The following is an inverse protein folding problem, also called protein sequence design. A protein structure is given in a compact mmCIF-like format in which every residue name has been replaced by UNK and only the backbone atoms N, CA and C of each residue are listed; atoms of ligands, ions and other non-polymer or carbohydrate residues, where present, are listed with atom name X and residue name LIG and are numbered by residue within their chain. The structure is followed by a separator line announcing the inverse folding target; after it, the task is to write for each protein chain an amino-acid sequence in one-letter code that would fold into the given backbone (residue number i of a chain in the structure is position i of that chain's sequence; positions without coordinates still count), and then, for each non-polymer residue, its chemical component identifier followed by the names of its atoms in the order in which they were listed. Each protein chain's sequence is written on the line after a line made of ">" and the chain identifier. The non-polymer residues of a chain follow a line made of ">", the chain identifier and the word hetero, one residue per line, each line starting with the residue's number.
data_IF_654294474399
#
_entry.id   IF_654294474399
#
_cell.length_a   1.000
_cell.length_b   1.000
_cell.length_c   1.000
_cell.angle_alpha   90.00
_cell.angle_beta   90.00
_cell.angle_gamma   90.00
#
_symmetry.space_group_name_H-M   'P 1'
#
loop_
_entity.id
_entity.type
_entity.pdbx_description
1 polymer ?
#
# COMPACT_ATOMS: atom_id res chain seq x y z
N UNK A 1 18.56 10.17 26.79
CA UNK A 1 18.04 8.63 27.09
C UNK A 1 19.90 7.82 27.79
N UNK A 2 19.50 7.59 28.81
CA UNK A 2 20.51 6.74 29.61
C UNK A 2 20.17 5.23 29.50
N UNK A 3 20.94 4.01 29.36
CA UNK A 3 20.50 2.89 29.76
C UNK A 3 20.87 2.68 31.30
N UNK A 4 19.80 1.65 32.27
CA UNK A 4 20.46 1.44 33.20
C UNK A 4 20.50 -0.17 33.08
N UNK A 5 21.96 -0.35 33.69
CA UNK A 5 22.74 -1.09 33.71
C UNK A 5 24.07 -1.11 32.84
N UNK A 6 24.83 -2.19 32.37
CA UNK A 6 25.48 -2.49 31.33
C UNK A 6 24.72 -2.28 29.71
N UNK A 7 25.11 -1.21 29.08
CA UNK A 7 24.34 -0.96 27.87
C UNK A 7 24.48 -2.11 26.69
N UNK A 8 26.18 -2.18 26.80
CA UNK A 8 26.46 -3.70 25.93
C UNK A 8 25.40 -4.75 26.14
N UNK A 9 25.93 -5.58 27.68
CA UNK A 9 25.06 -6.84 28.13
C UNK A 9 23.41 -6.73 27.76
N UNK A 10 23.13 -5.78 27.88
CA UNK A 10 21.14 -5.04 28.18
C UNK A 10 21.23 -5.57 26.35
N UNK A 11 21.90 -4.99 25.10
CA UNK A 11 21.76 -5.12 23.85
C UNK A 11 21.33 -6.88 23.40
N UNK A 12 22.71 -7.07 23.88
CA UNK A 12 22.81 -8.79 23.44
C UNK A 12 21.65 -9.44 24.03
N UNK A 13 21.83 -9.19 25.29
CA UNK A 13 19.86 -9.94 25.93
C UNK A 13 18.60 -9.50 25.27
N UNK A 14 18.82 -8.52 24.55
CA UNK A 14 16.99 -8.03 24.22
C UNK A 14 17.81 -6.58 23.24
N UNK A 15 17.97 -7.84 22.02
CA UNK A 15 18.35 -6.32 20.95
C UNK A 15 17.31 -5.18 20.26
N UNK A 16 16.20 -5.24 20.88
CA UNK A 16 15.01 -4.47 20.60
C UNK A 16 15.15 -3.29 21.35
N UNK A 17 15.43 -3.24 22.21
CA UNK A 17 16.27 -2.10 23.07
C UNK A 17 16.91 -1.14 22.19
N UNK A 18 18.01 -1.34 21.53
CA UNK A 18 18.44 -0.09 20.77
C UNK A 18 17.39 0.53 19.40
N UNK A 19 16.18 0.08 18.85
CA UNK A 19 14.91 0.77 18.75
C UNK A 19 14.46 1.49 19.72
N UNK A 20 13.92 1.28 20.93
CA UNK A 20 13.39 1.69 22.14
C UNK A 20 14.14 3.01 22.43
N UNK A 21 15.63 2.94 22.63
CA UNK A 21 16.45 3.99 22.41
C UNK A 21 16.51 5.52 21.99
N UNK A 22 16.39 4.74 20.50
CA UNK A 22 16.43 5.47 19.23
C UNK A 22 14.69 6.34 19.07
N UNK A 23 13.63 5.46 19.45
CA UNK A 23 11.99 6.24 19.14
C UNK A 23 11.93 6.72 20.89
N UNK A 24 12.42 6.68 21.85
CA UNK A 24 12.79 7.55 23.12
C UNK A 24 13.20 8.91 23.43
N UNK A 25 14.39 8.75 22.37
CA UNK A 25 15.08 9.86 21.85
C UNK A 25 14.50 10.76 21.09
N UNK A 26 13.94 10.12 20.36
CA UNK A 26 13.12 10.95 19.31
C UNK A 26 12.04 11.70 19.73
N UNK A 27 10.74 10.91 20.65
CA UNK A 27 9.71 11.29 20.62
C UNK A 27 9.94 12.47 22.46
N UNK A 28 10.56 12.25 22.74
CA UNK A 28 11.38 13.20 23.90
C UNK A 28 12.00 14.46 23.96
N UNK A 29 12.31 14.22 22.32
CA UNK A 29 12.97 15.20 21.74
C UNK A 29 14.53 15.31 22.37
N UNK A 30 15.13 14.46 23.05
CA UNK A 30 16.31 13.74 23.93
C UNK A 30 17.29 13.29 23.07
N UNK A 31 18.56 13.48 23.65
CA UNK A 31 19.64 12.35 23.48
C UNK A 31 20.31 11.26 23.72
N UNK A 32 20.53 10.10 23.08
CA UNK A 32 20.86 8.99 23.70
C UNK A 32 22.13 9.28 24.28
N UNK A 33 22.64 9.18 25.69
CA UNK A 33 24.00 9.76 26.14
C UNK A 33 24.74 8.18 25.63
N UNK A 34 26.32 9.35 25.36
CA UNK A 34 27.41 7.91 24.64
C UNK A 34 27.49 6.40 24.45
N UNK A 35 27.74 6.44 26.13
CA UNK A 35 27.41 5.39 26.80
C UNK A 35 26.68 4.26 26.55
N UNK A 36 25.86 4.67 26.34
CA UNK A 36 24.35 4.20 25.84
C UNK A 36 24.48 3.92 24.39
N UNK A 37 24.73 4.70 23.64
CA UNK A 37 24.77 4.65 22.18
C UNK A 37 25.76 4.05 21.86
N UNK A 38 26.63 4.21 21.97
CA UNK A 38 28.23 3.43 21.22
C UNK A 38 28.03 2.67 21.22
N UNK A 39 27.48 1.33 21.99
CA UNK A 39 27.21 -0.05 21.68
C UNK A 39 26.16 -0.01 20.90
N UNK A 40 25.20 0.76 20.44
CA UNK A 40 24.26 0.37 19.21
C UNK A 40 24.88 0.52 18.03
N UNK A 41 25.65 0.78 17.49
CA UNK A 41 26.34 0.82 16.27
C UNK A 41 27.61 -0.80 15.97
N UNK A 42 28.02 -0.71 16.95
CA UNK A 42 28.58 -2.02 16.97
C UNK A 42 28.30 -3.33 17.03
N UNK A 43 26.27 -3.15 18.15
CA UNK A 43 25.77 -4.60 17.87
C UNK A 43 24.61 -4.75 17.05
N UNK A 44 24.26 -3.41 16.09
CA UNK A 44 23.43 -3.18 14.88
C UNK A 44 22.76 -4.83 14.58
N UNK A 45 23.66 -5.72 13.74
CA UNK A 45 23.55 -6.69 13.40
C UNK A 45 22.60 -7.43 14.54
N UNK A 46 23.09 -7.22 15.39
CA UNK A 46 22.31 -8.17 16.67
C UNK A 46 20.47 -8.24 16.46
N UNK A 47 20.19 -7.47 15.42
CA UNK A 47 18.25 -6.97 15.10
C UNK A 47 18.29 -7.99 14.24
N UNK A 48 18.94 -8.59 13.17
CA UNK A 48 18.27 -9.76 12.44
C UNK A 48 17.85 -10.95 13.16
N UNK A 49 18.21 -10.91 14.02
CA UNK A 49 18.25 -12.37 14.92
C UNK A 49 16.89 -12.15 16.07
N UNK A 50 16.63 -10.98 15.94
CA UNK A 50 14.93 -10.61 16.28
C UNK A 50 13.75 -11.24 15.61
N UNK A 51 13.02 -11.67 16.06
CA UNK A 51 11.42 -12.13 15.71
C UNK A 51 10.82 -11.52 15.08
N UNK A 52 10.66 -11.65 13.68
CA UNK A 52 9.93 -10.85 12.72
C UNK A 52 8.69 -9.67 13.54
N UNK A 53 7.98 -10.41 14.47
CA UNK A 53 6.69 -10.41 14.31
C UNK A 53 7.14 -9.27 15.52
N UNK A 54 7.77 -9.34 16.31
CA UNK A 54 8.75 -8.52 17.50
C UNK A 54 8.97 -7.28 16.92
N UNK A 55 10.12 -7.28 15.73
CA UNK A 55 10.27 -5.95 14.83
C UNK A 55 9.05 -5.51 14.29
N UNK A 56 7.95 -6.03 13.88
CA UNK A 56 6.99 -5.45 13.57
C UNK A 56 5.84 -4.53 14.24
N UNK A 57 6.20 -5.35 15.31
CA UNK A 57 5.46 -4.45 16.56
C UNK A 57 6.06 -2.89 17.19
N UNK A 58 7.44 -3.09 17.02
CA UNK A 58 8.52 -1.93 17.47
C UNK A 58 8.15 -0.75 16.37
N UNK A 59 8.75 -1.38 15.05
CA UNK A 59 8.34 -0.54 14.02
C UNK A 59 6.96 0.18 13.83
N UNK A 60 5.80 -0.86 14.30
CA UNK A 60 4.44 0.34 14.20
C UNK A 60 4.51 1.87 15.28
N UNK A 61 5.31 0.75 16.13
CA UNK A 61 5.49 1.83 17.51
C UNK A 61 6.15 3.41 17.24
N UNK A 62 7.72 3.08 16.92
CA UNK A 62 8.41 3.97 16.40
C UNK A 62 7.62 4.68 15.35
N UNK A 63 7.18 4.32 14.35
CA UNK A 63 6.35 5.23 13.19
C UNK A 63 4.77 5.82 13.56
N UNK A 64 4.07 4.94 14.98
CA UNK A 64 2.75 5.92 15.31
C UNK A 64 3.08 6.88 16.45
N UNK A 65 4.25 7.12 16.74
CA UNK A 65 5.02 7.86 17.98
C UNK A 65 4.41 9.30 18.56
N UNK A 66 4.26 9.67 17.25
CA UNK A 66 4.22 10.93 17.09
C UNK A 66 5.20 12.20 16.10
N UNK A 67 6.63 11.20 15.84
CA UNK A 67 7.63 11.57 15.82
C UNK A 67 8.74 10.63 14.98
N UNK A 68 7.86 10.22 13.77
CA UNK A 68 8.08 8.92 12.70
C UNK A 68 9.42 9.30 12.10
N UNK A 69 9.51 10.96 11.54
CA UNK A 69 10.46 11.20 10.64
C UNK A 69 11.87 11.38 11.53
N UNK A 70 11.89 12.01 12.81
CA UNK A 70 12.76 11.85 13.61
C UNK A 70 13.74 10.68 13.78
N UNK A 71 12.78 9.54 14.58
CA UNK A 71 12.85 7.97 14.42
C UNK A 71 13.54 7.69 13.39
N UNK A 72 12.94 7.54 12.09
CA UNK A 72 13.90 7.27 10.87
C UNK A 72 15.33 7.88 10.57
N UNK A 73 15.34 9.35 11.17
CA UNK A 73 16.75 9.99 11.23
C UNK A 73 17.64 9.37 11.97
N UNK A 74 17.11 9.57 13.46
CA UNK A 74 18.14 8.80 14.25
C UNK A 74 18.51 6.88 14.11
N UNK A 75 17.05 6.65 13.61
CA UNK A 75 17.86 4.84 13.20
C UNK A 75 18.61 4.82 11.93
N UNK A 76 18.71 5.78 11.21
CA UNK A 76 19.60 5.72 10.11
C UNK A 76 21.51 6.27 10.16
N UNK A 77 21.34 7.31 11.45
CA UNK A 77 22.81 7.36 12.08
C UNK A 77 23.17 6.66 12.86
N UNK A 78 22.04 5.42 13.76
CA UNK A 78 22.33 4.51 14.48
C UNK A 78 23.08 3.61 14.32
N UNK A 79 22.93 4.00 12.26
CA UNK A 79 23.39 2.60 11.46
C UNK A 79 22.06 1.10 11.79
N UNK A 80 21.22 1.26 12.43
CA UNK A 80 19.83 0.37 12.64
C UNK A 80 18.99 0.36 11.42
N UNK A 81 19.57 0.77 10.71
CA UNK A 81 18.45 1.08 8.61
C UNK A 81 18.79 -0.41 8.36
N UNK A 82 20.32 -0.48 8.61
CA UNK A 82 20.29 -2.18 7.20
C UNK A 82 19.76 -3.51 7.39
N UNK A 83 19.50 -4.18 6.72
CA UNK A 83 18.99 -5.24 6.97
C UNK A 83 17.88 -5.40 7.54
N UNK A 84 17.24 -4.45 8.43
CA UNK A 84 16.07 -4.32 9.12
C UNK A 84 15.05 -4.46 8.69
N UNK A 85 15.13 -3.63 7.77
CA UNK A 85 13.72 -3.39 6.90
C UNK A 85 13.77 -2.57 5.41
N UNK A 86 13.99 -3.75 4.16
CA UNK A 86 13.95 -3.23 2.87
C UNK A 86 13.31 -1.72 2.70
N UNK A 87 12.30 -1.28 3.58
CA UNK A 87 11.26 -0.49 3.43
C UNK A 87 12.15 0.89 3.97
N UNK A 88 12.79 0.95 5.12
CA UNK A 88 13.31 2.14 5.62
C UNK A 88 15.02 2.43 4.75
N UNK A 89 15.67 1.35 3.97
CA UNK A 89 16.54 1.67 3.06
C UNK A 89 15.82 2.23 1.67
N UNK A 90 14.75 2.01 1.53
CA UNK A 90 14.12 2.75 0.36
C UNK A 90 13.94 3.95 0.59
N UNK A 91 13.05 4.19 1.93
CA UNK A 91 12.25 5.58 2.51
C UNK A 91 13.59 6.38 2.44
N UNK A 92 14.88 5.85 2.95
CA UNK A 92 15.60 6.89 3.01
C UNK A 92 16.79 6.92 1.60
N UNK A 93 16.55 6.28 0.97
CA UNK A 93 17.53 5.94 0.20
C UNK A 93 17.40 6.72 -1.74
N UNK A 94 15.84 6.68 -1.82
CA UNK A 94 14.88 6.74 -3.31
C UNK A 94 14.81 8.22 -2.74
N UNK A 95 15.01 8.81 -4.57
CA UNK A 95 14.48 10.15 -4.45
C UNK A 95 13.22 10.34 -4.93
N UNK A 96 12.98 9.34 -5.93
CA UNK A 96 11.40 9.30 -6.36
C UNK A 96 10.32 8.89 -5.25
N UNK A 97 10.58 8.71 -4.22
CA UNK A 97 8.84 8.27 -3.48
C UNK A 97 9.38 9.18 -2.11
N UNK A 98 10.41 9.90 -1.97
CA UNK A 98 10.85 10.33 -0.46
C UNK A 98 9.65 12.01 -0.33
N UNK A 99 9.45 12.55 -1.06
CA UNK A 99 8.25 13.44 -0.84
C UNK A 99 6.47 12.62 -0.43
N UNK A 100 6.53 11.51 -1.13
CA UNK A 100 5.41 10.90 -0.76
C UNK A 100 5.19 10.40 0.45
N UNK A 101 6.50 9.32 0.86
CA UNK A 101 6.67 9.04 2.35
C UNK A 101 6.35 9.80 3.11
N UNK A 102 7.64 11.29 3.35
CA UNK A 102 7.71 12.50 3.88
C UNK A 102 6.42 13.05 4.24
N UNK A 103 5.36 13.24 3.04
CA UNK A 103 3.85 13.96 3.29
C UNK A 103 2.90 12.78 4.18
N UNK A 104 3.17 11.16 3.69
CA UNK A 104 2.30 9.93 4.59
C UNK A 104 2.94 10.23 6.17
N UNK A 105 4.21 10.57 6.19
CA UNK A 105 4.53 10.48 7.93
C UNK A 105 4.34 11.81 8.03
N UNK A 106 4.38 13.01 7.57
CA UNK A 106 3.91 14.31 8.85
C UNK A 106 2.60 13.97 8.94
N UNK A 107 1.51 13.61 8.01
CA UNK A 107 0.43 13.42 8.32
C UNK A 107 0.03 12.36 9.74
N UNK A 108 0.66 11.37 9.10
CA UNK A 108 0.37 10.56 10.36
C UNK A 108 1.04 10.83 11.74
N UNK A 109 2.27 11.47 11.91
CA UNK A 109 2.72 12.32 12.95
C UNK A 109 1.53 13.32 13.57
N UNK A 110 1.07 14.38 12.98
CA UNK A 110 0.42 15.47 12.95
C UNK A 110 -1.56 14.61 13.51
N UNK A 111 -1.37 13.47 13.01
CA UNK A 111 -3.07 12.31 13.92
C UNK A 111 -2.61 12.42 14.77
N UNK A 112 -1.31 11.76 15.01
CA UNK A 112 -1.03 11.29 16.89
C UNK A 112 -1.05 12.03 17.61
N UNK A 113 -0.31 13.08 17.38
CA UNK A 113 -0.58 14.23 18.03
C UNK A 113 -1.73 15.19 18.36
N UNK A 114 -2.62 14.88 17.39
CA UNK A 114 -3.88 15.50 17.62
C UNK A 114 -4.83 14.21 18.63
N UNK A 115 -4.22 13.33 19.03
CA UNK A 115 -5.23 12.12 19.86
C UNK A 115 -5.82 10.93 18.86
N UNK A 116 -5.86 11.23 17.45
CA UNK A 116 -6.19 10.44 16.43
C UNK A 116 -5.57 8.84 15.70
N UNK A 117 -6.57 8.38 16.14
CA UNK A 117 -5.93 7.05 15.73
C UNK A 117 -5.46 6.94 14.15
N UNK A 118 -4.19 5.52 14.01
CA UNK A 118 -3.79 5.24 13.25
C UNK A 118 -3.96 4.33 12.43
N UNK A 119 -4.37 3.60 11.08
CA UNK A 119 -4.12 2.32 10.64
C UNK A 119 -3.02 1.98 10.12
N UNK A 120 -2.55 1.42 10.59
CA UNK A 120 -1.68 0.59 10.24
C UNK A 120 -1.50 0.19 8.67
N UNK A 121 -2.71 -0.86 8.44
CA UNK A 121 -2.59 -0.82 7.21
C UNK A 121 -2.47 0.44 6.15
N UNK A 122 -3.13 1.06 6.60
CA UNK A 122 -3.22 2.78 5.62
C UNK A 122 -1.51 3.03 5.43
N UNK A 123 -0.78 3.22 7.02
CA UNK A 123 0.35 3.42 6.91
C UNK A 123 1.66 2.64 6.27
N UNK A 124 1.36 1.06 6.15
CA UNK A 124 2.68 0.19 5.51
C UNK A 124 1.96 0.50 3.77
N UNK A 125 0.89 0.82 3.47
CA UNK A 125 0.36 1.09 2.27
C UNK A 125 0.86 2.28 1.45
N UNK A 126 1.11 3.28 2.45
CA UNK A 126 1.76 4.25 1.80
C UNK A 126 3.50 4.13 1.89
N UNK A 127 3.99 3.19 3.09
CA UNK A 127 5.56 3.37 3.13
C UNK A 127 6.11 2.40 1.66
N UNK A 128 5.09 1.29 1.54
CA UNK A 128 5.50 0.27 0.61
C UNK A 128 4.80 0.99 -1.32
N UNK A 129 3.95 1.78 -1.27
CA UNK A 129 3.67 2.05 -2.37
C UNK A 129 4.75 2.51 -3.39
N UNK A 130 5.74 3.45 -3.29
CA UNK A 130 7.11 3.67 -3.89
C UNK A 130 7.27 2.27 -4.73
N UNK A 131 7.72 1.12 -4.60
CA UNK A 131 8.11 0.54 -4.66
C UNK A 131 7.23 -0.27 -5.50
N UNK A 132 6.18 -0.62 -5.55
CA UNK A 132 4.76 -1.22 -6.07
C UNK A 132 4.35 -0.19 -7.53
N UNK A 133 3.99 1.24 -7.26
CA UNK A 133 4.24 2.05 -8.27
C UNK A 133 5.52 1.55 -9.35
N UNK A 134 6.76 1.81 -8.92
CA UNK A 134 7.36 1.54 -9.95
C UNK A 134 7.74 0.23 -10.09
N UNK A 135 7.48 -0.98 -9.64
CA UNK A 135 7.67 -2.15 -10.66
C UNK A 135 5.90 -2.63 -11.37
N UNK A 136 4.80 -2.01 -10.94
CA UNK A 136 3.75 -1.67 -11.60
C UNK A 136 3.94 -1.03 -12.86
N UNK A 137 4.71 0.18 -13.13
CA UNK A 137 5.02 0.98 -14.02
C UNK A 137 6.11 0.21 -15.07
N UNK A 138 7.10 -0.70 -14.56
CA UNK A 138 7.96 -1.20 -15.42
C UNK A 138 6.77 -2.49 -16.14
N UNK A 139 6.03 -3.41 -15.42
CA UNK A 139 5.40 -4.03 -15.81
C UNK A 139 4.10 -3.45 -17.02
N UNK A 140 3.94 -2.41 -17.08
CA UNK A 140 2.64 -1.93 -17.91
C UNK A 140 3.83 -1.50 -19.25
N UNK A 141 5.05 -1.32 -18.74
CA UNK A 141 5.99 -1.17 -20.30
C UNK A 141 6.82 -2.07 -21.05
N UNK A 142 5.95 -3.36 -20.29
CA UNK A 142 6.29 -4.14 -20.56
C UNK A 142 4.99 -4.98 -21.18
N UNK A 143 4.32 -4.64 -21.72
CA UNK A 143 2.66 -4.88 -21.98
C UNK A 143 1.58 -5.30 -21.11
N UNK A 144 2.08 -5.21 -19.85
CA UNK A 144 1.08 -5.88 -18.80
C UNK A 144 -0.21 -4.89 -18.85
N UNK A 145 -1.24 -5.30 -18.48
CA UNK A 145 -2.71 -4.68 -18.43
C UNK A 145 -2.54 -4.38 -16.92
N UNK A 146 -3.37 -2.94 -16.64
CA UNK A 146 -2.94 -2.22 -15.84
C UNK A 146 -3.80 -3.20 -14.08
N UNK A 147 -4.51 -3.75 -14.25
CA UNK A 147 -5.33 -4.51 -13.04
C UNK A 147 -3.90 -5.86 -12.56
N UNK A 148 -4.20 -6.70 -13.39
CA UNK A 148 -2.74 -7.60 -13.59
C UNK A 148 -1.61 -7.30 -12.98
N UNK A 149 -0.84 -6.43 -13.62
CA UNK A 149 0.33 -5.76 -13.54
C UNK A 149 -0.04 -4.98 -11.96
N UNK A 150 -0.73 -4.37 -11.87
CA UNK A 150 -0.41 -4.11 -10.02
C UNK A 150 -0.45 -4.67 -9.12
N UNK A 151 -1.43 -5.92 -9.65
CA UNK A 151 -1.54 -6.95 -8.31
C UNK A 151 -0.26 -7.89 -8.65
N UNK A 152 0.27 -8.27 -9.23
CA UNK A 152 1.91 -8.74 -9.50
C UNK A 152 3.15 -8.29 -9.03
N UNK A 153 2.83 -6.37 -9.11
CA UNK A 153 3.80 -5.82 -8.64
C UNK A 153 3.49 -6.09 -7.19
N UNK A 154 2.41 -5.54 -6.29
CA UNK A 154 2.06 -5.66 -5.12
C UNK A 154 2.54 -6.89 -4.51
N UNK A 155 2.07 -8.08 -5.29
CA UNK A 155 2.28 -9.38 -4.77
C UNK A 155 3.86 -9.60 -4.58
N UNK A 156 4.84 -9.20 -5.26
CA UNK A 156 6.11 -9.31 -4.97
C UNK A 156 6.83 -8.44 -3.87
N UNK A 157 5.77 -7.01 -3.78
CA UNK A 157 6.12 -6.24 -2.51
C UNK A 157 6.01 -6.93 -1.54
N UNK A 158 4.80 -7.27 -1.42
CA UNK A 158 4.27 -7.96 -0.06
C UNK A 158 5.14 -9.31 0.46
N UNK A 159 5.77 -9.98 -0.35
CA UNK A 159 5.80 -11.22 -0.15
C UNK A 159 7.35 -10.52 0.41
N UNK A 160 8.38 -10.09 -0.55
CA UNK A 160 8.94 -9.66 0.23
C UNK A 160 9.62 -9.14 1.54
N UNK A 161 8.64 -8.57 1.53
CA UNK A 161 8.57 -7.53 3.06
C UNK A 161 8.12 -8.79 4.01
N UNK A 162 7.46 -9.82 3.71
CA UNK A 162 6.49 -11.13 4.92
C UNK A 162 7.73 -11.40 5.53
N UNK A 163 8.82 -12.04 4.69
CA UNK A 163 10.26 -12.80 4.99
C UNK A 163 10.57 -12.20 6.26
N UNK A 164 10.68 -10.25 5.95
CA UNK A 164 11.58 -9.98 6.88
C UNK A 164 10.70 -9.24 8.00
N UNK A 165 9.23 -8.78 8.08
CA UNK A 165 8.11 -8.02 8.89
C UNK A 165 7.18 -9.32 8.77
N UNK A 166 6.68 -9.93 9.38
CA UNK A 166 5.19 -11.32 9.55
C UNK A 166 4.48 -9.81 9.60
N UNK A 167 4.27 -9.27 8.21
CA UNK A 167 2.85 -8.23 7.90
C UNK A 167 1.52 -9.14 8.43
N UNK A 168 1.13 -9.06 9.15
CA UNK A 168 -0.41 -10.11 9.21
C UNK A 168 -1.02 -9.77 7.99
N UNK A 169 -2.22 -11.20 7.35
CA UNK A 169 -2.60 -10.97 6.28
C UNK A 169 -3.60 -9.80 5.79
N UNK A 170 -4.24 -9.39 7.24
CA UNK A 170 -5.21 -8.98 6.98
C UNK A 170 -5.30 -7.49 6.66
N UNK A 171 -3.50 -6.91 7.32
CA UNK A 171 -3.06 -5.84 6.92
C UNK A 171 -2.68 -5.67 5.31
N UNK A 172 -2.35 -7.08 4.62
CA UNK A 172 -1.76 -6.73 3.33
C UNK A 172 -3.22 -6.87 2.31
N UNK A 173 -4.48 -7.76 3.37
CA UNK A 173 -5.19 -7.12 2.18
C UNK A 173 -6.06 -6.11 1.49
N UNK A 174 -5.99 -5.44 3.05
CA UNK A 174 -6.62 -3.74 3.09
C UNK A 174 -5.54 -2.95 2.58
N UNK A 175 -4.18 -3.41 2.37
CA UNK A 175 -3.28 -2.53 1.35
C UNK A 175 -3.41 -2.73 -0.08
N UNK A 176 -3.67 -3.60 -0.09
CA UNK A 176 -4.27 -4.25 -1.63
C UNK A 176 -5.48 -3.25 -2.45
N UNK A 177 -6.07 -3.72 -1.26
CA UNK A 177 -7.73 -2.82 -1.50
C UNK A 177 -7.49 -1.55 -1.79
N UNK A 178 -6.26 -0.64 -0.77
CA UNK A 178 -6.35 0.59 -1.12
C UNK A 178 -5.57 0.75 -2.48
N UNK A 179 -4.89 -0.19 -2.88
CA UNK A 179 -3.63 0.39 -3.80
C UNK A 179 -4.61 0.10 -5.05
N UNK A 180 -5.47 -0.83 -5.59
CA UNK A 180 -6.51 -1.56 -6.70
C UNK A 180 -7.12 0.01 -7.08
N UNK A 181 -7.62 0.64 -5.93
CA UNK A 181 -8.91 1.46 -6.46
C UNK A 181 -8.03 2.72 -6.84
N UNK A 182 -6.49 3.06 -6.64
CA UNK A 182 -5.63 4.39 -7.56
C UNK A 182 -5.93 4.35 -9.04
N UNK A 183 -5.77 3.28 -9.88
CA UNK A 183 -6.15 3.18 -11.49
C UNK A 183 -7.39 3.62 -11.76
N UNK A 184 -8.57 3.64 -10.34
CA UNK A 184 -10.01 3.95 -11.00
C UNK A 184 -10.46 4.94 -10.83
N UNK A 185 -9.43 6.15 -9.59
CA UNK A 185 -9.47 7.25 -9.46
C UNK A 185 -9.54 8.03 -11.03
N UNK A 186 -8.93 7.55 -11.85
CA UNK A 186 -8.30 8.66 -13.56
C UNK A 186 -10.00 9.02 -14.17
N UNK A 187 -10.82 7.90 -13.58
CA UNK A 187 -11.96 8.13 -14.57
C UNK A 187 -13.59 8.38 -13.43
N UNK A 188 -13.99 9.32 -13.31
CA UNK A 188 -15.02 9.80 -12.34
C UNK A 188 -16.14 9.79 -13.10
N UNK A 189 -16.85 8.37 -14.48
CA UNK A 189 -17.87 8.17 -14.65
C UNK A 189 -18.49 6.97 -14.57
N UNK A 190 -19.72 7.12 -15.03
CA UNK A 190 -20.79 6.32 -15.01
C UNK A 190 -21.12 4.96 -13.68
N UNK A 191 -20.85 3.64 -13.86
CA UNK A 191 -21.48 3.22 -12.55
C UNK A 191 -20.12 2.27 -11.50
N UNK A 192 -18.82 3.20 -11.98
CA UNK A 192 -17.41 2.64 -11.25
C UNK A 192 -17.76 3.53 -9.91
N UNK A 193 -18.26 4.79 -10.14
CA UNK A 193 -18.30 5.68 -9.04
C UNK A 193 -19.16 5.12 -7.78
N UNK A 194 -20.62 4.38 -8.04
CA UNK A 194 -21.07 3.57 -7.50
C UNK A 194 -20.53 2.37 -6.95
N UNK A 195 -19.77 1.99 -7.64
CA UNK A 195 -18.89 0.70 -6.89
C UNK A 195 -17.97 0.90 -6.07
N UNK A 196 -16.99 1.73 -6.46
CA UNK A 196 -16.13 2.13 -5.04
C UNK A 196 -16.81 3.05 -4.38
N UNK A 197 -17.76 3.63 -3.84
CA UNK A 197 -18.24 4.23 -2.67
C UNK A 197 -18.38 3.03 -1.85
N UNK A 198 -19.27 2.17 -2.49
CA UNK A 198 -19.24 0.75 -1.59
C UNK A 198 -18.36 -0.20 -0.81
N UNK A 199 -17.18 0.04 -1.55
CA UNK A 199 -16.04 -0.39 -1.11
C UNK A 199 -15.58 -0.21 0.57
N UNK A 200 -15.41 -0.98 1.32
CA UNK A 200 -15.17 -0.77 2.87
C UNK A 200 -13.79 0.24 2.65
N UNK A 201 -12.72 0.18 1.92
CA UNK A 201 -11.74 1.06 2.51
C UNK A 201 -11.13 2.50 1.32
N UNK A 202 -12.95 2.83 0.62
CA UNK A 202 -13.10 4.10 -0.08
C UNK A 202 -12.21 5.17 0.65
N UNK A 203 -12.72 5.46 1.67
CA UNK A 203 -12.45 6.63 2.41
C UNK A 203 -11.13 6.68 2.54
N UNK A 204 -9.81 5.55 3.06
CA UNK A 204 -9.00 5.77 2.93
C UNK A 204 -8.15 5.20 1.86
N UNK A 205 -8.87 5.09 0.64
CA UNK A 205 -8.20 4.73 -0.55
C UNK A 205 -8.21 6.28 -1.18
N UNK A 206 -9.01 7.52 -1.16
CA UNK A 206 -9.27 9.36 -1.11
C UNK A 206 -8.13 9.50 -0.50
N UNK A 207 -7.85 9.22 0.61
CA UNK A 207 -6.99 9.72 1.49
C UNK A 207 -5.54 9.52 0.77
N UNK A 208 -5.16 8.44 0.61
CA UNK A 208 -4.08 7.90 -0.46
C UNK A 208 -4.23 8.47 -1.65
N UNK A 209 -5.17 9.12 -2.20
CA UNK A 209 -4.94 9.71 -3.22
C UNK A 209 -4.01 11.12 -3.26
N UNK A 210 -5.19 11.64 -1.92
CA UNK A 210 -4.52 13.31 -1.75
C UNK A 210 -3.26 13.19 -1.35
N UNK A 211 -2.97 11.93 -0.60
CA UNK A 211 -0.86 11.98 -0.43
C UNK A 211 -0.12 12.02 -1.88
N UNK A 212 -0.65 11.12 -2.76
CA UNK A 212 -0.24 11.33 -4.22
C UNK A 212 -0.40 12.16 -4.92
N UNK A 213 -1.23 13.25 -4.80
CA UNK A 213 -1.81 14.65 -5.53
C UNK A 213 -0.93 15.53 -4.68
N UNK A 214 -0.42 15.50 -3.59
CA UNK A 214 0.82 15.86 -2.58
C UNK A 214 2.00 16.21 -3.14
N UNK A 215 2.29 14.62 -3.42
CA UNK A 215 3.45 14.12 -3.90
C UNK A 215 3.64 14.82 -5.52
N UNK A 216 2.87 15.27 -6.23
CA UNK A 216 2.45 15.52 -7.30
C UNK A 216 2.28 14.00 -8.29
N UNK A 217 2.03 13.08 -8.17
CA UNK A 217 2.13 11.95 -8.94
C UNK A 217 0.22 11.67 -9.48
N UNK A 218 -0.28 12.61 -8.81
CA UNK A 218 -1.89 12.77 -9.27
C UNK A 218 -2.13 14.25 -9.06
N UNK A 219 -3.32 14.43 -10.58
CA UNK A 219 -3.88 15.48 -10.53
C UNK A 219 -4.72 15.92 -9.30
N UNK A 220 -4.58 17.41 -8.55
CA UNK A 220 -4.93 17.78 -7.39
C UNK A 220 -6.11 18.05 -7.05
N UNK A 221 -6.85 19.00 -8.63
CA UNK A 221 -8.32 18.83 -8.80
C UNK A 221 -9.35 17.26 -8.56
N UNK A 222 -8.77 16.23 -9.65
CA UNK A 222 -9.40 15.28 -9.49
C UNK A 222 -9.62 14.34 -8.34
N UNK A 223 -8.20 14.72 -7.35
CA UNK A 223 -8.31 14.17 -6.09
C UNK A 223 -8.81 15.08 -5.09
N UNK A 224 -9.27 15.99 -5.09
CA UNK A 224 -10.09 17.10 -4.69
C UNK A 224 -11.52 16.76 -4.84
N UNK A 225 -11.47 16.32 -5.74
CA UNK A 225 -13.29 15.70 -6.07
C UNK A 225 -13.76 14.47 -5.61
N UNK A 226 -12.46 13.74 -5.79
CA UNK A 226 -12.86 12.70 -4.89
C UNK A 226 -12.92 12.39 -3.33
N UNK A 227 -12.66 13.49 -2.63
CA UNK A 227 -12.42 13.50 -0.98
C UNK A 227 -13.67 14.43 -0.65
N UNK A 228 -14.43 15.09 -1.58
CA UNK A 228 -15.04 15.86 -1.30
C UNK A 228 -16.66 14.83 -1.43
N UNK A 229 -16.16 13.57 -2.79
CA UNK A 229 -17.42 12.56 -2.69
C UNK A 229 -17.35 12.04 -1.42
N UNK A 230 -16.00 11.75 -1.32
CA UNK A 230 -16.28 10.66 0.53
C UNK A 230 -16.77 11.44 1.68
N UNK A 231 -16.17 12.48 1.56
CA UNK A 231 -17.49 13.53 3.07
C UNK A 231 -18.61 13.86 2.72
N UNK A 232 -19.55 13.87 1.05
CA UNK A 232 -20.27 14.54 1.20
C UNK A 232 -21.47 13.45 1.37
N UNK A 233 -22.38 14.04 2.31
CA UNK A 233 -24.04 12.96 2.50
C UNK A 233 -24.37 12.57 0.97
N UNK A 234 -25.42 11.41 0.97
CA UNK A 234 -26.16 10.79 0.13
C UNK A 234 -26.79 12.01 -1.03
N UNK A 235 -27.11 13.14 -0.78
CA UNK A 235 -27.71 14.16 -1.82
C UNK A 235 -26.97 14.56 -2.10
N UNK A 236 -25.59 15.04 -1.07
CA UNK A 236 -24.79 16.19 -2.30
C UNK A 236 -23.99 15.17 -2.96
N UNK A 237 -24.02 13.76 -3.05
CA UNK A 237 -23.00 12.43 -3.70
C UNK A 237 -23.95 12.44 -5.24
N UNK A 238 -25.17 12.67 -4.93
CA UNK A 238 -25.80 12.21 -5.74
C UNK A 238 -26.25 13.25 -7.10
N UNK A 239 -25.77 14.64 -6.88
CA UNK A 239 -25.59 15.79 -7.58
C UNK A 239 -24.34 15.79 -8.09
N UNK A 240 -23.42 15.65 -7.10
CA UNK A 240 -21.99 15.39 -8.22
C UNK A 240 -21.71 14.24 -8.45
N UNK A 241 -22.10 13.23 -8.79
CA UNK A 241 -22.24 12.20 -9.28
C UNK A 241 -23.32 12.59 -10.61
N UNK A 242 -24.62 13.02 -11.00
CA UNK A 242 -25.19 13.71 -11.90
C UNK A 242 -24.43 14.72 -12.41
N UNK A 243 -23.65 15.35 -12.02
CA UNK A 243 -22.78 16.32 -12.66
C UNK A 243 -22.05 15.76 -14.06
N UNK A 244 -21.16 14.83 -13.20
CA UNK A 244 -20.16 14.12 -13.91
C UNK A 244 -20.69 13.68 -15.23
N UNK A 245 -21.96 13.02 -15.10
CA UNK A 245 -22.67 12.26 -16.10
C UNK A 245 -22.73 13.36 -17.40
N UNK A 246 -22.62 14.65 -17.02
CA UNK A 246 -22.96 15.54 -18.25
C UNK A 246 -21.77 16.47 -18.66
N UNK A 247 -20.81 15.84 -17.87
CA UNK A 247 -19.39 16.07 -18.85
C UNK A 247 -19.13 15.56 -20.08
N UNK A 248 -18.47 16.18 -21.41
CA UNK A 248 -18.16 15.70 -22.29
C UNK A 248 -16.90 14.38 -21.96
N UNK A 249 -17.18 13.43 -22.62
CA UNK A 249 -16.44 12.03 -22.61
C UNK A 249 -14.75 12.33 -23.11
N UNK A 250 -13.97 12.62 -22.29
CA UNK A 250 -12.73 12.50 -22.96
C UNK A 250 -12.42 11.37 -23.28
N UNK A 251 -11.73 11.73 -24.54
CA UNK A 251 -11.57 10.50 -25.81
C UNK A 251 -10.57 9.57 -24.83
N UNK A 252 -11.24 8.44 -24.25
CA UNK A 252 -10.37 6.97 -24.18
C UNK A 252 -9.40 6.70 -25.80
N UNK A 253 -8.45 6.98 -25.47
CA UNK A 253 -7.74 6.24 -26.68
C UNK A 253 -7.47 4.74 -26.24
N UNK A 254 -8.64 4.36 -26.39
CA UNK A 254 -8.43 2.71 -26.47
C UNK A 254 -9.08 2.18 -27.30
N UNK A 255 -8.34 1.38 -28.32
CA UNK A 255 -9.14 1.26 -29.61
C UNK A 255 -10.06 0.07 -29.17
N UNK A 256 -11.60 0.54 -29.89
CA UNK A 256 -12.43 -0.33 -29.79
C UNK A 256 -12.75 -1.51 -30.16
N UNK A 257 -12.29 -2.61 -29.11
CA UNK A 257 -12.41 -3.98 -29.63
C UNK A 257 -14.41 -4.17 -30.03
N UNK A 258 -14.14 -4.09 -31.69
CA UNK A 258 -15.07 -4.85 -32.15
C UNK A 258 -15.57 -6.36 -31.12
N UNK A 259 -16.75 -6.11 -30.57
CA UNK A 259 -17.38 -7.48 -30.21
C UNK A 259 -17.52 -7.96 -31.32
N UNK A 260 -16.76 -9.05 -31.59
CA UNK A 260 -17.71 -10.19 -32.05
C UNK A 260 -18.83 -10.88 -32.10
N UNK A 261 -20.01 -10.33 -32.74
CA UNK A 261 -20.79 -10.96 -32.40
C UNK A 261 -20.63 -12.80 -32.87
N UNK A 262 -21.09 -13.31 -32.28
CA UNK A 262 -21.40 -14.82 -31.88
C UNK A 262 -22.83 -14.98 -33.37
N UNK A 263 -22.08 -15.87 -34.29
CA UNK A 263 -22.90 -15.85 -35.13
C UNK A 263 -24.14 -16.58 -34.34
N UNK A 264 -25.38 -15.93 -34.79
CA UNK A 264 -26.54 -17.52 -34.53
C UNK A 264 -26.88 -18.13 -35.03
N UNK A 265 -26.84 -19.27 -34.71
CA UNK A 265 -26.45 -20.82 -35.37
C UNK A 265 -28.40 -20.90 -35.30
N UNK A 266 -28.57 -21.24 -36.51
CA UNK A 266 -29.83 -21.35 -37.48
C UNK A 266 -30.38 -22.86 -37.18
N UNK A 267 -31.65 -22.76 -37.32
CA UNK A 267 -32.25 -23.90 -36.59
C UNK A 267 -32.25 -25.18 -37.61
N UNK A 268 -31.30 -26.61 -37.40
CA UNK A 268 -31.19 -27.18 -38.85
C UNK A 268 -33.11 -28.25 -39.11
N UNK A 269 -33.66 -27.94 -40.20
CA UNK A 269 -34.20 -28.65 -40.28
C UNK A 269 -34.69 -29.94 -40.39
N UNK A 270 -35.16 -30.74 -39.66
CA UNK A 270 -35.65 -32.03 -39.70
C UNK A 270 -35.60 -33.23 -40.94
N UNK A 271 -35.04 -34.42 -40.81
CA UNK A 271 -35.28 -34.85 -41.86
C UNK A 271 -35.13 -36.44 -41.02
N UNK A 272 -36.19 -37.01 -41.35
CA UNK A 272 -36.92 -38.29 -41.19
C UNK A 272 -36.04 -39.23 -42.08
N UNK A 273 -36.16 -40.64 -41.15
CA UNK A 273 -35.95 -41.82 -41.54
C UNK A 273 -34.98 -42.89 -41.59
N UNK A 274 -35.02 -43.79 -41.11
CA UNK A 274 -35.45 -45.45 -41.99
C UNK A 274 -34.07 -46.31 -40.42
N UNK A 275 -35.83 -46.90 -40.71
CA UNK A 275 -34.51 -48.33 -39.82
C UNK A 275 -33.71 -49.17 -40.32
N UNK A 276 -33.11 -49.71 -39.81
CA UNK A 276 -33.27 -51.41 -39.82
C UNK A 276 -32.06 -52.31 -38.53
N UNK A 277 -33.16 -53.50 -38.17
CA UNK A 277 -32.11 -53.89 -37.37
C UNK A 277 -30.88 -54.75 -37.89
N UNK A 278 -30.31 -55.23 -36.89
CA UNK A 278 -29.84 -56.46 -36.66
C UNK A 278 -28.74 -56.92 -35.97
N UNK A 279 -28.79 -57.37 -35.00
CA UNK A 279 -28.17 -59.10 -34.56
C UNK A 279 -26.62 -58.29 -33.29
N UNK A 280 -26.81 -59.16 -32.48
CA UNK A 280 -25.39 -59.33 -31.50
C UNK A 280 -24.76 -60.90 -32.44
N UNK A 281 -23.83 -61.81 -32.18
CA UNK A 281 -23.61 -62.33 -30.93
C UNK A 281 -21.84 -61.83 -30.50
N UNK A 282 -22.21 -62.12 -29.24
CA UNK A 282 -20.76 -63.08 -28.55
C UNK A 282 -19.38 -63.54 -29.21
N UNK A 283 -18.09 -63.01 -28.54
CA UNK A 283 -17.34 -63.76 -27.54
C UNK A 283 -16.57 -63.23 -26.68
#
# INVERSE_FOLDING_TARGET
>A
IRMIGDPEQRYREDPVRMLRAVRFAAKLNGTIEPGTGKPIQSLADLIENVPASRLFDEMLKLLTCGHAIDCLKQLRDAGLHHGMLPLLDIVLEQPGGRRFIEEALDRTDARVRSGRGVSPSFLFAALLWPQVDSRWKQLLAQGGHTIPALGDAADSVLDEQTEKLAIQRRFSSDMREIWFMQPRFERRQGKTIYRMIEQPRFRAACDFLQLRAAAGEFDSVLAQWWMDLANANDETRAQMIEETANLPREASDAPARKRRRRPRRKPGEGQAGSSAASESPEE
#
